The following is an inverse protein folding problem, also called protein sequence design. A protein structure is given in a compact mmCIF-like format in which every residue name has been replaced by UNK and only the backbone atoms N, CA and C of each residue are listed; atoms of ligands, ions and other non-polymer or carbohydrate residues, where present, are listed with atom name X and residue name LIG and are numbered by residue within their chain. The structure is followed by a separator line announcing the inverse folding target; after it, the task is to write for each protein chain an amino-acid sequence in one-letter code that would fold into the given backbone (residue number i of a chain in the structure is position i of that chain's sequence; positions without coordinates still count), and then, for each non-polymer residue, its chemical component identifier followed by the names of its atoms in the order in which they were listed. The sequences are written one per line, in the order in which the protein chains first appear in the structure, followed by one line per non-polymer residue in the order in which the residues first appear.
data_IF_488904274995
#
_entry.id   IF_488904274995
#
_cell.length_a   1.000
_cell.length_b   1.000
_cell.length_c   1.000
_cell.angle_alpha   90.00
_cell.angle_beta   90.00
_cell.angle_gamma   90.00
#
_symmetry.space_group_name_H-M   'P 1'
#
loop_
_entity.id
_entity.type
_entity.pdbx_description
1 polymer ?
#
# COMPACT_ATOMS: atom_id res chain seq x y z
N UNK A 1 6.82 5.00 -25.75
CA UNK A 1 6.75 3.67 -25.49
C UNK A 1 8.20 3.13 -25.31
N UNK A 2 8.78 2.87 -25.77
CA UNK A 2 10.83 2.57 -26.40
C UNK A 2 10.76 2.79 -24.51
N UNK A 3 11.15 3.96 -24.37
CA UNK A 3 11.97 4.08 -22.24
C UNK A 3 11.52 3.28 -21.62
N UNK A 4 10.10 3.22 -21.48
CA UNK A 4 9.11 2.63 -20.02
C UNK A 4 9.62 1.16 -20.16
N UNK A 5 9.45 0.48 -21.63
CA UNK A 5 9.72 -1.07 -21.85
C UNK A 5 11.34 -1.16 -21.60
N UNK A 6 12.10 -0.23 -22.20
CA UNK A 6 13.50 -0.52 -21.87
C UNK A 6 13.95 -0.88 -20.26
N UNK A 7 13.57 0.52 -19.59
CA UNK A 7 13.40 0.48 -18.21
C UNK A 7 13.35 -0.71 -17.42
N UNK A 8 11.68 -1.40 -17.83
CA UNK A 8 11.28 -2.26 -17.12
C UNK A 8 11.97 -3.74 -17.15
N UNK A 9 12.15 -4.13 -18.40
CA UNK A 9 13.19 -5.18 -18.75
C UNK A 9 14.34 -5.43 -18.25
N UNK A 10 15.30 -3.91 -18.32
CA UNK A 10 16.21 -3.98 -17.86
C UNK A 10 16.46 -4.17 -16.56
N UNK A 11 15.75 -3.48 -15.77
CA UNK A 11 15.48 -3.91 -13.85
C UNK A 11 15.25 -5.12 -13.46
N UNK A 12 13.66 -5.46 -14.02
CA UNK A 12 13.34 -6.85 -13.94
C UNK A 12 13.69 -7.36 -14.28
N UNK A 13 14.73 -7.69 -15.37
CA UNK A 13 15.71 -8.63 -15.72
C UNK A 13 16.81 -8.98 -14.86
N UNK A 14 17.11 -7.82 -14.54
CA UNK A 14 18.87 -7.72 -13.83
C UNK A 14 18.24 -8.81 -12.66
N UNK A 15 16.84 -8.24 -11.87
CA UNK A 15 16.89 -9.09 -10.49
C UNK A 15 15.81 -10.25 -10.43
N UNK A 16 15.64 -10.82 -12.32
CA UNK A 16 15.34 -11.86 -12.37
C UNK A 16 15.26 -13.16 -11.40
N UNK A 17 14.23 -13.56 -10.42
CA UNK A 17 14.48 -14.63 -9.26
C UNK A 17 15.06 -14.74 -8.41
N UNK A 18 14.97 -13.00 -7.77
CA UNK A 18 15.92 -13.03 -6.68
C UNK A 18 14.80 -11.95 -5.62
N UNK A 19 13.44 -11.63 -6.05
CA UNK A 19 12.63 -10.59 -5.59
C UNK A 19 11.31 -12.15 -5.40
N UNK A 20 10.92 -11.13 -4.14
CA UNK A 20 9.95 -11.86 -3.82
C UNK A 20 7.97 -10.98 -4.72
N UNK A 21 8.53 -9.75 -4.42
CA UNK A 21 7.75 -8.91 -5.29
C UNK A 21 7.58 -8.25 -5.88
N UNK A 22 7.12 -7.55 -6.99
CA UNK A 22 7.41 -6.01 -7.22
C UNK A 22 6.25 -5.39 -7.62
N UNK A 23 6.39 -4.02 -6.85
CA UNK A 23 5.63 -2.73 -7.12
C UNK A 23 5.79 -1.93 -8.68
N UNK A 24 5.13 -2.84 -9.63
CA UNK A 24 5.20 -2.50 -10.56
C UNK A 24 4.60 -0.86 -11.77
N UNK A 25 3.50 -0.68 -10.76
CA UNK A 25 2.69 0.65 -11.25
C UNK A 25 2.56 0.91 -9.67
N UNK A 26 3.45 2.64 -9.12
CA UNK A 26 2.49 3.03 -8.00
C UNK A 26 2.05 4.52 -8.63
N UNK A 27 0.88 4.13 -7.60
CA UNK A 27 -0.15 5.41 -7.64
C UNK A 27 -1.04 6.00 -8.59
N UNK A 28 -1.17 5.20 -9.87
CA UNK A 28 -1.47 5.83 -11.20
C UNK A 28 -3.14 5.76 -11.00
N UNK A 29 -3.70 5.60 -9.77
CA UNK A 29 -4.90 6.65 -9.06
C UNK A 29 -4.58 7.97 -8.79
N UNK A 30 -5.52 8.69 -9.39
CA UNK A 30 -5.70 9.94 -8.78
C UNK A 30 -6.16 10.08 -7.33
N UNK A 31 -6.36 10.87 -6.61
CA UNK A 31 -6.83 11.47 -5.50
C UNK A 31 -8.40 12.02 -5.64
N UNK A 32 -8.44 12.60 -7.20
CA UNK A 32 -9.67 13.25 -6.94
C UNK A 32 -10.44 12.97 -8.41
N UNK A 33 -11.67 12.62 -8.97
CA UNK A 33 -12.15 12.58 -10.12
C UNK A 33 -11.64 14.02 -10.75
N UNK A 34 -11.67 13.75 -12.30
CA UNK A 34 -11.44 14.53 -13.26
C UNK A 34 -12.17 14.03 -14.66
N UNK A 35 -13.45 14.45 -15.25
CA UNK A 35 -13.99 14.48 -15.77
C UNK A 35 -14.37 12.82 -16.39
N UNK A 36 -15.03 12.10 -14.78
CA UNK A 36 -15.39 11.06 -14.42
C UNK A 36 -14.25 9.63 -14.46
N UNK A 37 -12.97 10.32 -14.97
CA UNK A 37 -11.84 9.58 -14.70
C UNK A 37 -10.82 9.86 -13.26
N UNK A 38 -10.78 8.97 -12.89
CA UNK A 38 -9.71 8.92 -11.67
C UNK A 38 -8.16 8.87 -12.16
N UNK A 39 -7.37 9.24 -12.55
CA UNK A 39 -6.16 8.68 -13.50
C UNK A 39 -5.34 9.65 -12.86
N UNK A 40 -3.86 9.34 -12.36
CA UNK A 40 -3.23 10.38 -12.19
C UNK A 40 -2.01 11.29 -13.88
N UNK A 41 -2.01 11.66 -13.08
CA UNK A 41 -1.33 12.85 -14.36
C UNK A 41 0.20 12.47 -14.55
N UNK A 42 0.71 12.00 -15.28
CA UNK A 42 1.80 11.38 -15.15
C UNK A 42 2.57 11.72 -16.98
N UNK A 43 3.64 11.91 -16.59
CA UNK A 43 4.56 11.65 -17.86
C UNK A 43 4.35 10.14 -19.16
N UNK A 44 3.77 9.00 -18.20
CA UNK A 44 3.55 7.73 -18.85
C UNK A 44 1.91 7.97 -19.25
N UNK A 45 1.22 8.23 -18.68
CA UNK A 45 -0.51 8.95 -19.02
C UNK A 45 -0.10 9.45 -20.20
N UNK A 46 0.46 10.85 -20.11
CA UNK A 46 0.83 11.97 -21.26
C UNK A 46 1.35 11.53 -22.67
N UNK A 47 2.18 10.54 -22.45
CA UNK A 47 2.77 9.95 -23.66
C UNK A 47 2.96 8.34 -24.08
N UNK A 48 1.87 7.58 -23.69
CA UNK A 48 1.65 6.24 -23.57
C UNK A 48 0.39 6.58 -23.61
N UNK A 49 -0.52 6.95 -22.68
CA UNK A 49 -1.82 6.87 -22.48
C UNK A 49 -2.71 6.05 -21.51
N UNK A 50 -3.83 5.89 -21.07
CA UNK A 50 -3.89 4.92 -19.80
C UNK A 50 -3.66 3.22 -20.15
N UNK A 51 -3.30 3.11 -20.93
CA UNK A 51 -2.31 1.74 -21.39
C UNK A 51 -0.98 1.04 -20.80
N UNK A 52 -0.78 2.61 -20.09
CA UNK A 52 0.89 2.07 -20.13
C UNK A 52 0.64 1.45 -18.61
N UNK A 53 -0.10 1.51 -17.68
CA UNK A 53 -0.78 0.69 -16.55
C UNK A 53 -0.23 -1.06 -17.17
N UNK A 54 -1.58 -1.44 -17.93
CA UNK A 54 -1.53 -2.83 -18.41
C UNK A 54 -0.23 -2.80 -19.33
N UNK A 55 0.35 -2.64 -20.06
CA UNK A 55 2.02 -2.55 -20.69
C UNK A 55 3.08 -3.02 -19.82
N UNK A 56 3.35 -1.74 -18.59
CA UNK A 56 4.15 -2.28 -17.89
C UNK A 56 4.06 -3.59 -16.93
N UNK A 57 2.47 -4.43 -16.51
CA UNK A 57 2.56 -5.56 -16.27
C UNK A 57 2.88 -6.68 -16.82
N UNK A 58 2.83 -6.13 -18.92
CA UNK A 58 2.90 -7.47 -19.11
C UNK A 58 4.45 -7.59 -19.78
N UNK A 59 5.01 -6.16 -19.68
CA UNK A 59 6.53 -6.24 -19.81
C UNK A 59 7.35 -6.90 -18.78
N UNK A 60 6.78 -6.15 -17.23
CA UNK A 60 7.32 -7.32 -16.34
C UNK A 60 7.17 -8.50 -16.27
N UNK A 61 6.06 -9.52 -16.52
CA UNK A 61 6.19 -10.36 -16.87
C UNK A 61 6.97 -11.20 -17.82
N UNK A 62 6.98 -10.73 -19.07
CA UNK A 62 7.65 -10.82 -19.84
C UNK A 62 9.30 -11.27 -19.24
N UNK A 63 10.10 -10.06 -18.42
CA UNK A 63 10.97 -10.43 -18.02
C UNK A 63 11.45 -11.08 -16.98
N UNK A 64 10.48 -11.28 -15.88
CA UNK A 64 10.30 -12.28 -14.96
C UNK A 64 8.93 -12.96 -14.77
N UNK A 65 8.88 -14.17 -15.49
CA UNK A 65 6.95 -14.57 -15.04
C UNK A 65 6.55 -15.60 -13.81
N UNK A 66 7.91 -15.45 -13.37
CA UNK A 66 8.06 -16.11 -11.66
C UNK A 66 7.31 -14.82 -10.62
N UNK A 67 7.59 -13.43 -10.84
CA UNK A 67 7.99 -13.02 -9.58
C UNK A 67 6.39 -12.49 -9.69
N UNK A 68 5.78 -12.38 -8.55
CA UNK A 68 4.08 -11.54 -8.02
C UNK A 68 4.15 -9.95 -8.75
N UNK A 69 3.57 -9.81 -9.18
CA UNK A 69 3.22 -7.91 -9.59
C UNK A 69 2.43 -7.33 -9.51
N UNK A 70 2.44 -6.50 -8.41
CA UNK A 70 1.61 -5.32 -7.52
C UNK A 70 1.24 -4.36 -8.56
N UNK A 71 0.20 -3.35 -8.33
CA UNK A 71 -0.09 -2.01 -7.97
C UNK A 71 -0.34 -1.79 -6.32
N UNK A 72 0.57 -0.76 -6.36
CA UNK A 72 0.54 -0.04 -4.76
C UNK A 72 0.35 1.34 -5.01
N UNK A 73 -0.53 2.03 -3.77
CA UNK A 73 -0.96 2.95 -4.10
C UNK A 73 -1.54 3.24 -2.30
N UNK A 74 -2.01 4.59 -1.97
CA UNK A 74 -2.10 5.17 -0.86
C UNK A 74 -3.74 5.52 -0.99
N UNK A 75 -4.43 5.78 0.29
CA UNK A 75 -5.46 5.97 0.31
C UNK A 75 -6.63 5.23 -0.29
N UNK A 76 -6.42 4.18 -0.90
CA UNK A 76 -7.32 3.23 -1.21
C UNK A 76 -7.61 1.94 -0.43
N UNK A 77 -7.12 1.82 1.19
CA UNK A 77 -7.31 1.14 1.69
C UNK A 77 -8.70 0.49 2.31
N UNK A 78 -9.61 1.82 2.69
CA UNK A 78 -10.63 1.45 2.85
C UNK A 78 -11.65 1.36 2.04
N UNK A 79 -13.35 1.23 1.75
CA UNK A 79 -14.24 1.32 1.00
C UNK A 79 -14.41 3.21 0.39
N UNK A 80 -14.56 3.40 -0.79
CA UNK A 80 -14.79 4.74 -1.14
C UNK A 80 -13.90 4.83 -2.58
N UNK A 81 -14.31 6.22 -2.85
CA UNK A 81 -14.11 6.27 -4.26
C UNK A 81 -12.63 5.86 -5.08
N UNK A 82 -11.64 6.47 -4.36
CA UNK A 82 -10.22 5.84 -4.99
C UNK A 82 -10.16 3.94 -5.17
N UNK A 83 -10.53 3.78 -3.74
CA UNK A 83 -10.57 2.15 -3.86
C UNK A 83 -11.57 1.66 -4.99
N UNK A 84 -12.46 1.83 -5.33
CA UNK A 84 -13.83 1.78 -6.49
C UNK A 84 -12.97 1.67 -7.40
N UNK A 85 -12.26 2.90 -8.13
CA UNK A 85 -11.34 3.38 -9.46
C UNK A 85 -10.22 1.93 -9.01
N UNK A 86 -9.28 2.03 -7.93
CA UNK A 86 -8.56 0.72 -7.88
C UNK A 86 -9.07 -0.61 -7.99
N UNK A 87 -9.84 -0.95 -7.44
CA UNK A 87 -10.76 -2.43 -8.06
C UNK A 87 -11.38 -2.19 -9.05
N UNK A 88 -12.28 -1.17 -10.19
CA UNK A 88 -12.48 -0.70 -10.99
C UNK A 88 -11.10 -1.41 -12.62
N UNK A 89 -10.44 -0.73 -11.91
CA UNK A 89 -9.05 -1.09 -13.03
C UNK A 89 -8.57 -2.38 -13.01
N UNK A 90 -8.45 -2.97 -11.66
CA UNK A 90 -7.72 -4.00 -11.25
C UNK A 90 -8.64 -5.46 -12.14
N UNK A 91 -9.51 -5.52 -11.83
CA UNK A 91 -10.53 -6.46 -12.35
C UNK A 91 -10.65 -6.10 -14.14
N UNK A 92 -10.72 -4.89 -14.38
CA UNK A 92 -10.85 -4.89 -15.88
C UNK A 92 -9.56 -5.80 -16.62
N UNK A 93 -7.97 -5.21 -15.90
CA UNK A 93 -6.74 -5.93 -16.26
C UNK A 93 -6.71 -7.15 -16.21
N UNK A 94 -7.51 -7.94 -14.99
CA UNK A 94 -7.48 -9.06 -15.11
C UNK A 94 -8.91 -10.34 -15.82
N UNK A 95 -9.58 -9.65 -16.63
CA UNK A 95 -10.91 -9.69 -17.11
C UNK A 95 -10.26 -10.15 -18.78
N UNK A 96 -8.55 -9.16 -19.26
CA UNK A 96 -7.94 -9.18 -20.11
C UNK A 96 -6.54 -10.00 -19.79
N UNK A 97 -6.85 -10.70 -19.35
CA UNK A 97 -5.26 -11.48 -18.84
C UNK A 97 -4.02 -10.97 -18.86
N UNK A 98 -4.27 -9.93 -18.38
CA UNK A 98 -3.03 -9.14 -17.45
C UNK A 98 -2.23 -9.53 -16.39
N UNK A 99 -1.02 -9.75 -16.33
CA UNK A 99 -0.43 -10.76 -15.08
C UNK A 99 -0.55 -9.36 -13.63
N UNK A 100 -1.26 -9.46 -13.34
CA UNK A 100 -1.26 -8.55 -12.44
C UNK A 100 -1.78 -9.55 -10.77
N UNK A 101 -0.90 -9.62 -10.39
CA UNK A 101 -1.09 -10.86 -9.11
C UNK A 101 -1.89 -10.27 -7.90
N UNK A 102 -1.31 -8.64 -7.02
CA UNK A 102 -1.84 -8.97 -5.88
C UNK A 102 -1.75 -7.17 -5.96
N UNK A 103 -2.57 -6.59 -5.02
CA UNK A 103 -2.62 -5.02 -4.49
C UNK A 103 -1.92 -4.66 -3.55
N UNK A 104 -0.83 -3.81 -3.23
CA UNK A 104 -0.14 -2.71 -2.14
C UNK A 104 -1.06 -1.86 -1.56
N UNK A 105 -1.35 -2.24 -0.63
CA UNK A 105 -1.90 -1.08 0.23
C UNK A 105 -0.92 -0.40 1.05
N UNK A 106 -0.38 1.29 0.39
CA UNK A 106 0.86 1.44 1.35
C UNK A 106 0.49 1.78 2.98
N UNK A 107 -1.06 1.88 3.41
CA UNK A 107 -1.25 2.62 4.75
C UNK A 107 -0.41 3.14 5.49
N UNK A 108 -0.41 3.90 4.66
CA UNK A 108 -0.23 5.75 5.58
C UNK A 108 -1.45 6.60 6.05
N UNK A 109 -1.42 6.33 7.19
CA UNK A 109 -2.60 6.35 8.10
C UNK A 109 -2.34 7.52 9.33
N UNK A 110 -3.52 8.25 9.47
CA UNK A 110 -3.35 9.25 10.42
C UNK A 110 -4.51 8.89 11.40
N UNK A 111 -3.91 9.40 12.51
CA UNK A 111 -5.21 8.94 13.94
C UNK A 111 -6.33 10.04 13.71
N UNK A 112 -6.16 11.35 13.14
CA UNK A 112 -7.76 11.78 12.52
C UNK A 112 -7.90 11.00 11.55
N UNK A 113 -9.07 10.74 11.55
CA UNK A 113 -10.16 9.75 10.94
C UNK A 113 -9.42 8.35 9.94
N UNK A 114 -8.60 7.59 10.91
CA UNK A 114 -8.36 6.10 10.76
C UNK A 114 -9.68 5.85 9.62
N UNK A 115 -9.34 5.04 8.34
CA UNK A 115 -10.08 4.18 7.95
C UNK A 115 -10.65 3.03 8.72
N UNK A 116 -12.17 2.50 9.13
CA UNK A 116 -12.37 1.88 9.58
C UNK A 116 -11.78 0.58 9.13
N UNK A 117 -11.79 -0.67 10.06
CA UNK A 117 -11.12 -2.01 10.16
C UNK A 117 -12.26 -2.89 9.40
N UNK A 118 -13.36 -2.72 9.46
CA UNK A 118 -14.42 -3.62 8.64
C UNK A 118 -14.02 -3.05 7.21
N UNK A 119 -14.04 -1.30 6.50
CA UNK A 119 -13.97 -1.34 5.56
C UNK A 119 -12.63 -1.86 4.90
N UNK A 120 -11.69 -1.52 5.46
CA UNK A 120 -10.38 -2.24 5.08
C UNK A 120 -10.56 -4.24 4.63
N UNK A 121 -11.17 -4.56 5.56
CA UNK A 121 -11.78 -6.12 5.57
C UNK A 121 -12.12 -6.23 4.40
N UNK A 122 -12.99 -5.34 4.26
CA UNK A 122 -14.17 -5.76 3.03
C UNK A 122 -13.29 -5.27 1.46
N UNK A 123 -12.39 -4.32 1.82
CA UNK A 123 -11.64 -4.50 0.46
C UNK A 123 -11.34 -5.12 0.31
N UNK A 124 -10.02 -5.31 1.16
CA UNK A 124 -9.36 -7.05 1.36
C UNK A 124 -9.98 -7.93 0.40
N UNK A 125 -11.31 -8.66 0.93
CA UNK A 125 -12.13 -9.37 0.49
C UNK A 125 -12.74 -9.26 -0.82
N UNK A 126 -13.00 -8.17 -1.58
CA UNK A 126 -13.74 -8.08 -2.75
C UNK A 126 -12.50 -8.09 -3.73
N UNK A 127 -11.32 -7.72 -3.35
CA UNK A 127 -9.87 -8.07 -4.14
C UNK A 127 -9.38 -9.48 -4.16
N UNK A 128 -9.61 -10.01 -2.77
CA UNK A 128 -9.26 -11.84 -2.92
C UNK A 128 -10.71 -12.34 -4.15
N UNK A 129 -11.50 -12.35 -3.73
CA UNK A 129 -12.61 -12.32 -5.38
C UNK A 129 -12.24 -12.19 -6.18
N UNK A 130 -11.40 -11.34 -6.64
CA UNK A 130 -10.56 -11.27 -7.97
C UNK A 130 -9.50 -12.28 -7.99
N UNK A 131 -9.19 -13.20 -7.14
CA UNK A 131 -7.85 -14.05 -6.91
C UNK A 131 -6.75 -13.46 -6.57
N UNK A 132 -6.50 -12.15 -6.23
CA UNK A 132 -5.40 -10.92 -5.78
C UNK A 132 -5.26 -11.48 -4.20
N UNK A 133 -3.83 -11.24 -4.38
CA UNK A 133 -3.34 -10.56 -2.97
C UNK A 133 -3.19 -9.44 -2.53
N UNK A 134 -3.06 -8.93 -1.22
CA UNK A 134 -2.99 -8.09 -0.68
C UNK A 134 -1.89 -8.06 0.01
N UNK A 135 -1.14 -6.90 0.16
CA UNK A 135 0.02 -6.52 1.13
C UNK A 135 -0.06 -5.05 1.40
N UNK A 136 0.05 -5.13 2.54
CA UNK A 136 0.04 -3.59 3.74
C UNK A 136 2.20 -3.17 3.33
N UNK A 137 1.59 -2.87 2.41
CA UNK A 137 3.21 -2.42 2.12
C UNK A 137 4.26 -0.84 2.65
N UNK A 138 3.83 0.03 2.93
CA UNK A 138 4.35 1.28 3.83
C UNK A 138 3.72 1.62 5.06
N UNK A 139 3.56 0.52 6.06
CA UNK A 139 2.70 1.27 6.77
C UNK A 139 3.36 2.29 7.96
N UNK A 140 2.51 3.08 8.17
CA UNK A 140 2.92 4.19 9.16
C UNK A 140 1.74 4.76 9.66
N UNK A 141 1.70 5.53 10.92
CA UNK A 141 0.35 5.79 11.83
C UNK A 141 1.04 7.67 12.34
N UNK A 142 0.45 8.35 11.53
CA UNK A 142 0.70 9.66 11.56
C UNK A 142 0.05 10.24 13.00
N UNK A 143 0.90 10.46 14.01
CA UNK A 143 -0.17 11.11 15.11
C UNK A 143 -0.19 13.03 15.46
N UNK A 144 0.62 13.90 14.65
CA UNK A 144 0.53 15.34 14.79
C UNK A 144 -0.51 15.75 14.19
N UNK A 145 -1.73 15.12 13.24
CA UNK A 145 -2.92 15.97 12.98
C UNK A 145 -4.00 15.36 14.11
N UNK A 146 -3.71 14.56 15.02
CA UNK A 146 -5.31 14.09 16.04
C UNK A 146 -5.15 15.27 17.17
N UNK A 147 -6.18 15.62 17.89
CA UNK A 147 -6.66 15.77 18.72
C UNK A 147 -5.81 15.40 20.10
N UNK A 148 -6.57 16.05 21.52
CA UNK A 148 -5.95 15.34 22.88
C UNK A 148 -4.66 15.49 23.30
N UNK A 149 -4.40 14.84 24.59
CA UNK A 149 -3.30 14.65 24.83
C UNK A 149 -2.04 13.99 24.29
N UNK A 150 -0.80 14.07 24.16
CA UNK A 150 0.49 13.30 23.69
C UNK A 150 -0.17 11.49 24.31
N UNK A 151 -0.57 11.26 24.89
CA UNK A 151 -0.68 10.12 25.55
C UNK A 151 -2.10 9.52 25.22
N UNK A 152 -3.15 9.98 24.91
CA UNK A 152 -4.76 9.71 24.23
C UNK A 152 -4.10 9.38 22.72
N UNK A 153 -3.30 10.44 22.14
CA UNK A 153 -2.53 9.74 20.65
C UNK A 153 -1.76 8.94 20.58
N UNK A 154 -0.98 9.00 21.32
CA UNK A 154 -0.09 7.11 21.28
C UNK A 154 -1.04 6.06 21.32
N UNK A 155 -2.54 6.10 22.22
CA UNK A 155 -2.89 5.16 22.65
C UNK A 155 -3.71 4.76 21.46
N UNK A 156 -4.23 5.54 20.83
CA UNK A 156 -4.97 5.74 19.58
C UNK A 156 -3.94 5.31 18.37
N UNK A 157 -2.75 5.98 18.06
CA UNK A 157 -1.64 5.05 17.24
C UNK A 157 -1.31 3.89 17.47
N UNK A 158 -1.63 3.18 18.74
CA UNK A 158 -1.18 1.63 19.25
C UNK A 158 -2.46 1.26 18.95
N UNK A 159 -3.71 1.77 18.80
CA UNK A 159 -5.05 0.49 18.63
C UNK A 159 -5.28 0.51 17.12
N UNK A 160 -4.45 1.69 16.47
CA UNK A 160 -5.04 1.31 14.73
C UNK A 160 -3.64 0.89 14.28
N UNK A 161 -2.65 0.39 14.53
CA UNK A 161 -1.45 -0.54 14.73
C UNK A 161 -2.08 -1.93 14.68
N UNK A 162 -2.54 -1.82 15.91
CA UNK A 162 -3.25 -2.98 16.49
C UNK A 162 -4.03 -4.01 15.37
N UNK A 163 -5.32 -3.30 15.17
CA UNK A 163 -6.55 -3.41 14.30
C UNK A 163 -5.83 -3.73 12.79
N UNK A 164 -5.05 -2.95 12.34
CA UNK A 164 -4.97 -3.32 10.83
C UNK A 164 -4.09 -4.46 10.33
N UNK A 165 -2.99 -4.33 12.06
CA UNK A 165 -2.75 -6.10 11.96
C UNK A 165 -3.50 -7.34 11.72
N UNK A 166 -4.29 -6.99 12.65
CA UNK A 166 -5.49 -7.99 13.17
C UNK A 166 -6.11 -8.33 11.87
N UNK A 167 -6.72 -7.21 10.73
CA UNK A 167 -7.34 -7.41 9.87
C UNK A 167 -6.44 -8.08 8.65
N UNK A 168 -5.13 -8.11 8.78
CA UNK A 168 -4.17 -8.64 7.48
C UNK A 168 -4.10 -9.96 7.95
N UNK A 169 -4.41 -10.19 9.25
CA UNK A 169 -3.66 -12.04 9.89
C UNK A 169 -5.18 -12.51 9.25
N UNK A 170 -6.68 -11.71 9.47
CA UNK A 170 -7.40 -12.36 9.20
C UNK A 170 -7.98 -12.63 7.63
N UNK A 171 -7.55 -11.86 6.57
CA UNK A 171 -7.77 -11.55 6.11
C UNK A 171 -6.57 -13.04 5.17
N UNK A 172 -7.81 -14.08 4.26
CA UNK A 172 -6.68 -15.28 3.98
C UNK A 172 -5.70 -14.91 2.87
N UNK A 173 -5.63 -13.34 1.86
CA UNK A 173 -5.44 -13.06 0.88
C UNK A 173 -4.12 -11.95 1.00
N UNK A 174 -4.28 -11.51 2.18
CA UNK A 174 -3.13 -10.76 2.98
C UNK A 174 -1.79 -11.57 3.05
N UNK A 175 -0.69 -10.97 2.45
CA UNK A 175 0.53 -11.75 2.22
C UNK A 175 1.95 -11.30 2.85
N UNK A 176 1.52 -9.91 3.05
CA UNK A 176 2.92 -8.79 4.06
C UNK A 176 2.71 -8.19 4.39
N UNK A 177 2.89 -7.74 5.42
CA UNK A 177 2.83 -6.57 6.69
C UNK A 177 3.98 -5.73 6.38
N UNK A 178 4.53 -4.76 6.22
CA UNK A 178 5.13 -3.81 5.95
C UNK A 178 5.37 -2.51 6.77
N UNK A 179 5.86 -2.07 7.45
CA UNK A 179 6.25 -0.64 8.15
C UNK A 179 7.41 0.33 6.64
N UNK A 180 7.17 1.18 6.51
CA UNK A 180 7.67 2.76 6.31
C UNK A 180 8.83 3.27 7.13
N UNK A 181 9.76 2.43 6.94
CA UNK A 181 10.98 2.35 7.78
C UNK A 181 10.31 1.82 9.34
N UNK A 182 11.28 1.61 10.41
CA UNK A 182 11.36 1.35 11.50
C UNK A 182 11.16 1.86 12.88
N UNK A 183 11.83 2.99 13.02
CA UNK A 183 12.20 4.47 14.07
C UNK A 183 11.67 5.67 13.74
N UNK A 184 11.41 6.30 14.57
CA UNK A 184 10.99 7.96 14.32
C UNK A 184 11.45 8.89 13.59
N UNK A 185 12.58 8.67 13.94
CA UNK A 185 13.89 9.32 13.25
C UNK A 185 14.06 8.99 11.90
N UNK A 186 14.05 8.19 11.81
CA UNK A 186 13.60 7.96 9.80
C UNK A 186 12.63 8.02 9.36
N UNK A 187 11.46 8.15 9.84
CA UNK A 187 10.18 8.71 8.83
C UNK A 187 10.24 9.92 8.23
N UNK A 188 9.72 9.83 6.98
CA UNK A 188 9.75 10.76 6.40
C UNK A 188 8.36 11.66 6.39
N UNK A 189 7.81 11.70 7.58
CA UNK A 189 6.36 12.59 7.38
C UNK A 189 6.54 13.65 7.89
N UNK A 190 7.61 13.94 9.12
CA UNK A 190 8.32 15.40 9.64
C UNK A 190 8.69 16.16 8.71
N UNK A 191 9.55 15.42 7.41
CA UNK A 191 10.26 16.64 6.33
C UNK A 191 8.85 16.88 5.55
N UNK A 192 8.11 15.98 4.97
CA UNK A 192 7.08 15.97 4.68
C UNK A 192 6.16 17.50 4.60
N UNK A 193 5.55 17.33 6.27
CA UNK A 193 4.71 18.13 6.13
C UNK A 193 4.93 19.52 7.63
N UNK A 194 6.59 19.24 7.88
CA UNK A 194 7.36 20.21 8.31
C UNK A 194 7.09 20.23 10.16
N UNK A 195 6.40 19.60 10.68
CA UNK A 195 5.71 19.15 11.83
C UNK A 195 6.55 17.97 12.57
N UNK A 196 6.94 18.31 14.14
CA UNK A 196 7.59 16.88 14.34
C UNK A 196 6.65 15.88 14.58
N UNK A 197 6.45 14.60 14.31
CA UNK A 197 5.56 13.42 14.87
C UNK A 197 6.38 12.48 15.23
N UNK A 198 5.81 10.97 15.42
CA UNK A 198 6.31 9.46 15.77
C UNK A 198 5.66 8.48 15.34
N UNK A 199 5.57 8.63 13.87
CA UNK A 199 4.66 7.47 13.06
C UNK A 199 4.74 6.06 13.32
N UNK A 200 6.04 5.90 13.78
CA UNK A 200 6.63 4.80 13.79
C UNK A 200 7.06 3.49 15.09
N UNK A 201 6.70 1.72 14.85
CA UNK A 201 6.66 1.44 16.06
C UNK A 201 7.83 1.57 16.74
N UNK A 202 9.17 2.28 16.82
CA UNK A 202 10.43 2.52 17.67
C UNK A 202 10.41 3.90 17.58
N UNK A 203 11.42 4.52 19.09
CA UNK A 203 11.33 5.60 19.43
C UNK A 203 12.91 6.24 18.78
N UNK A 204 13.29 7.60 18.37
CA UNK A 204 14.50 8.32 17.92
C UNK A 204 15.69 7.11 18.90
N UNK A 205 15.53 6.27 19.81
CA UNK A 205 16.35 5.62 20.45
C UNK A 205 16.14 4.30 20.23
N UNK A 206 15.33 3.73 19.36
CA UNK A 206 15.14 2.32 18.94
C UNK A 206 14.78 1.69 20.03
N UNK A 207 13.94 2.06 20.73
CA UNK A 207 13.66 1.51 21.89
C UNK A 207 11.94 0.93 21.50
N UNK A 208 11.22 0.26 21.96
CA UNK A 208 10.14 -0.03 21.39
C UNK A 208 8.87 0.36 21.73
N UNK A 209 7.41 1.02 21.03
CA UNK A 209 6.47 1.89 21.71
C UNK A 209 5.38 1.13 22.06
N UNK A 210 4.70 1.62 22.76
CA UNK A 210 3.28 0.74 23.00
C UNK A 210 2.64 0.53 21.89
N UNK A 211 2.98 0.62 20.17
CA UNK A 211 2.60 0.27 19.21
C UNK A 211 3.21 -1.08 18.27
N UNK A 212 4.24 -1.00 19.03
CA UNK A 212 5.26 -2.34 18.83
C UNK A 212 5.01 -3.61 19.62
N UNK A 213 4.32 -3.11 20.99
CA UNK A 213 3.94 -4.06 22.07
C UNK A 213 2.98 -4.73 21.64
N UNK A 214 1.85 -3.99 20.99
CA UNK A 214 0.39 -4.03 20.34
C UNK A 214 0.59 -4.96 19.36
N UNK A 215 1.65 -4.70 18.72
CA UNK A 215 1.44 -5.73 17.11
C UNK A 215 1.97 -7.28 17.72
N UNK A 216 3.30 -7.08 18.71
CA UNK A 216 3.56 -8.58 19.02
C UNK A 216 2.44 -9.07 19.77
N UNK A 217 1.56 -8.79 20.56
CA UNK A 217 0.57 -8.96 20.97
C UNK A 217 -0.27 -9.98 20.42
N UNK A 218 -0.86 -9.45 19.46
CA UNK A 218 -1.79 -9.89 18.17
C UNK A 218 -1.17 -11.16 16.82
N UNK A 219 0.19 -10.95 16.88
CA UNK A 219 1.13 -11.92 16.69
C UNK A 219 1.12 -13.22 17.54
N UNK A 220 1.06 -13.08 18.55
CA UNK A 220 1.00 -14.26 19.38
C UNK A 220 -0.35 -15.26 19.76
N UNK A 221 -1.68 -14.27 19.46
CA UNK A 221 -2.93 -14.41 20.02
C UNK A 221 -2.79 -15.50 18.37
N UNK A 222 -2.95 -15.06 16.91
CA UNK A 222 -2.89 -15.86 15.83
C UNK A 222 -1.58 -17.17 15.23
N UNK A 223 -0.91 -17.22 16.57
CA UNK A 223 0.10 -18.20 16.38
C UNK A 223 -0.27 -20.00 17.08
#
# INVERSE_FOLDING_TARGET
MYILRQHIHTVVGHYRGQLAAWDVVNEAVADQDSAGQRKRDTIWLRGIGPEYVELAFRWAHEADPTVPLFYNDYAGEGLGAKSDAIYAMVKDLRQRDVPIHGIGFQMHISIQNPPKPEEIAANMKRLGELGLQVQVTEMDVKIHDGSGTQEERVAAQTQVYRDILQVCLEAPNCTAFLTWEFADHHSWIPDLFGKPDSPLPFDNSYRPKAAYHAMVQVLKIDS
#
